data_IF_865246617587
#
_entry.id   IF_865246617587
#
_cell.length_a   1.000
_cell.length_b   1.000
_cell.length_c   1.000
_cell.angle_alpha   90.00
_cell.angle_beta   90.00
_cell.angle_gamma   90.00
#
_symmetry.space_group_name_H-M   'P 1'
#
loop_
_entity.id
_entity.type
_entity.pdbx_description
1 polymer ?
#
# COMPACT_ATOMS: atom_id res chain seq x y z
N UNK A 1 5.41 5.64 -22.39
CA UNK A 1 4.11 5.94 -22.67
C UNK A 1 3.01 6.78 -22.80
N UNK A 2 2.64 6.94 -23.58
CA UNK A 2 1.38 8.14 -23.23
C UNK A 2 -0.09 8.06 -22.51
N UNK A 3 -1.03 9.09 -22.31
CA UNK A 3 -2.30 8.22 -21.45
C UNK A 3 -2.90 7.50 -22.06
N UNK A 4 -2.92 7.99 -23.39
CA UNK A 4 -3.70 6.93 -24.47
C UNK A 4 -3.87 5.64 -24.93
N UNK A 5 -2.09 4.95 -25.14
CA UNK A 5 -1.55 4.59 -25.47
C UNK A 5 -1.47 3.52 -24.50
N UNK A 6 -1.57 3.65 -22.73
CA UNK A 6 -1.56 3.18 -21.84
C UNK A 6 -3.30 2.88 -21.70
N UNK A 7 -4.51 3.43 -22.01
CA UNK A 7 -5.60 2.57 -22.09
C UNK A 7 -6.23 1.45 -22.91
N UNK A 8 -5.20 2.36 -24.31
CA UNK A 8 -5.33 0.90 -24.73
C UNK A 8 -4.70 -0.57 -25.33
N UNK A 9 -3.74 -0.23 -24.25
CA UNK A 9 -2.97 -1.22 -23.60
C UNK A 9 -3.74 -2.23 -22.64
N UNK A 10 -4.31 -1.13 -21.85
CA UNK A 10 -5.25 -1.90 -20.71
C UNK A 10 -6.27 -2.19 -21.24
N UNK A 11 -7.16 -2.16 -21.97
CA UNK A 11 -8.06 -2.44 -22.75
C UNK A 11 -7.38 -4.21 -23.06
N UNK A 12 -6.42 -4.29 -24.61
CA UNK A 12 -6.38 -5.26 -24.92
C UNK A 12 -5.92 -6.04 -23.54
N UNK A 13 -5.09 -5.97 -22.39
CA UNK A 13 -4.69 -6.94 -21.41
C UNK A 13 -6.24 -7.57 -20.56
N UNK A 14 -7.23 -6.70 -20.33
CA UNK A 14 -8.07 -7.16 -20.23
C UNK A 14 -8.70 -8.07 -20.97
N UNK A 15 -9.04 -8.06 -22.13
CA UNK A 15 -9.80 -8.37 -23.27
C UNK A 15 -8.88 -10.00 -23.43
N UNK A 16 -7.26 -9.84 -22.70
CA UNK A 16 -6.72 -10.97 -23.01
C UNK A 16 -6.19 -11.95 -21.23
N UNK A 17 -7.08 -11.30 -20.40
CA UNK A 17 -6.64 -11.53 -19.23
C UNK A 17 -7.85 -11.34 -18.63
N UNK A 18 -8.95 -11.55 -18.63
CA UNK A 18 -10.58 -10.94 -17.79
C UNK A 18 -10.17 -11.50 -16.31
N UNK A 19 -9.43 -12.27 -15.79
CA UNK A 19 -9.39 -12.69 -14.03
C UNK A 19 -8.44 -11.97 -13.80
N UNK A 20 -7.72 -10.83 -13.81
CA UNK A 20 -6.92 -10.13 -13.13
C UNK A 20 -7.44 -8.70 -13.79
N UNK A 21 -7.11 -7.63 -12.85
CA UNK A 21 -8.12 -5.99 -13.14
C UNK A 21 -6.60 -5.47 -13.30
N UNK A 22 -6.85 -4.88 -14.57
CA UNK A 22 -5.59 -3.69 -14.96
C UNK A 22 -6.10 -2.25 -14.65
N UNK A 23 -5.34 -1.48 -14.47
CA UNK A 23 -5.62 0.01 -13.73
C UNK A 23 -4.11 0.91 -14.93
N UNK A 24 -4.84 1.92 -15.04
CA UNK A 24 -3.48 2.66 -15.87
C UNK A 24 -3.58 3.61 -14.52
N UNK A 25 -2.07 3.76 -14.21
CA UNK A 25 -0.91 4.66 -13.19
C UNK A 25 -0.32 5.37 -14.17
N UNK A 26 -0.02 7.05 -13.50
CA UNK A 26 1.21 7.46 -14.02
C UNK A 26 2.72 7.09 -12.53
N UNK A 27 3.60 7.04 -13.58
CA UNK A 27 4.62 6.60 -12.65
C UNK A 27 5.28 8.32 -12.10
N UNK A 28 4.98 8.58 -10.84
CA UNK A 28 5.21 9.53 -10.53
C UNK A 28 6.79 10.46 -10.50
N UNK A 29 8.00 9.33 -10.78
CA UNK A 29 9.29 10.00 -10.89
C UNK A 29 9.39 10.05 -12.45
N UNK A 30 8.34 9.79 -13.38
CA UNK A 30 9.09 9.90 -14.37
C UNK A 30 7.99 10.79 -15.13
N UNK A 31 6.93 11.10 -14.92
CA UNK A 31 5.74 11.20 -15.48
C UNK A 31 5.03 9.88 -16.80
N UNK A 32 5.44 9.19 -16.63
CA UNK A 32 5.48 8.04 -17.71
C UNK A 32 4.09 7.62 -17.45
N UNK A 33 3.72 6.92 -18.16
CA UNK A 33 1.66 6.10 -18.09
C UNK A 33 1.99 4.55 -17.81
N UNK A 34 1.56 4.38 -17.14
CA UNK A 34 1.61 2.28 -17.24
C UNK A 34 0.81 1.55 -16.89
N UNK A 35 0.72 0.38 -17.37
CA UNK A 35 -0.47 -0.49 -17.05
C UNK A 35 -0.68 -1.29 -15.91
N UNK A 36 -0.33 -1.59 -14.99
CA UNK A 36 -0.17 -2.10 -13.84
C UNK A 36 -1.14 -2.88 -13.64
N UNK A 37 -1.31 -4.67 -13.11
CA UNK A 37 -1.73 -5.41 -13.04
C UNK A 37 -2.53 -5.10 -11.21
N UNK A 38 -3.61 -5.34 -10.77
CA UNK A 38 -3.75 -4.91 -9.49
C UNK A 38 -3.84 -6.39 -9.19
N UNK A 39 -3.05 -6.99 -8.14
CA UNK A 39 -3.20 -8.10 -7.37
C UNK A 39 -4.56 -8.19 -7.06
N UNK A 40 -5.34 -9.08 -7.11
CA UNK A 40 -6.84 -9.09 -7.08
C UNK A 40 -6.55 -9.36 -4.93
N UNK A 41 -7.43 -8.10 -4.50
CA UNK A 41 -7.32 -7.75 -3.12
C UNK A 41 -7.84 -9.09 -2.66
N UNK A 42 -6.37 -9.58 -1.83
CA UNK A 42 -6.19 -10.99 -1.24
C UNK A 42 -7.38 -9.99 -0.40
N UNK A 43 -8.37 -11.09 0.20
CA UNK A 43 -9.38 -10.72 1.34
C UNK A 43 -7.93 -10.53 2.51
N UNK A 44 -7.47 -9.37 2.94
CA UNK A 44 -6.84 -9.38 3.93
C UNK A 44 -7.88 -9.82 5.18
N UNK A 45 -7.63 -11.04 5.30
CA UNK A 45 -8.29 -11.97 6.42
C UNK A 45 -7.64 -11.73 7.66
N UNK A 46 -8.51 -11.35 8.91
CA UNK A 46 -7.79 -10.48 9.99
C UNK A 46 -6.82 -11.05 10.83
N UNK A 47 -6.40 -12.32 10.50
CA UNK A 47 -5.00 -13.15 10.91
C UNK A 47 -4.04 -12.29 10.21
N UNK A 48 -4.06 -11.90 8.97
CA UNK A 48 -3.01 -11.20 8.25
C UNK A 48 -2.80 -9.68 9.08
N UNK A 49 -3.53 -9.58 10.13
CA UNK A 49 -3.50 -8.00 10.72
C UNK A 49 -2.89 -8.33 12.08
N UNK A 50 -3.18 -9.25 12.07
CA UNK A 50 -2.76 -9.73 13.75
C UNK A 50 -1.28 -10.24 13.79
N UNK A 51 -1.02 -10.94 12.92
CA UNK A 51 0.64 -11.18 12.98
C UNK A 51 1.69 -10.27 12.55
N UNK A 52 1.14 -9.13 12.21
CA UNK A 52 1.74 -7.66 13.13
C UNK A 52 1.75 -6.93 13.84
N UNK A 53 1.03 -7.28 14.81
CA UNK A 53 0.94 -7.30 16.51
C UNK A 53 2.59 -7.95 17.11
N UNK A 54 3.38 -7.67 16.83
CA UNK A 54 4.84 -7.73 17.89
C UNK A 54 4.16 -7.70 19.22
N UNK A 55 4.80 -8.72 20.04
CA UNK A 55 4.50 -8.58 21.11
C UNK A 55 4.32 -7.17 21.58
N UNK A 56 3.11 -7.11 22.78
CA UNK A 56 2.75 -5.73 23.54
C UNK A 56 3.82 -5.67 24.20
N UNK A 57 4.63 -4.42 23.90
CA UNK A 57 6.41 -4.06 24.85
C UNK A 57 5.41 -3.85 25.90
N UNK A 58 5.56 -4.60 27.18
CA UNK A 58 5.87 -4.48 28.27
C UNK A 58 5.98 -2.65 29.28
N UNK A 59 4.92 -2.08 29.00
CA UNK A 59 5.73 -0.50 29.18
C UNK A 59 6.39 -0.24 29.95
N UNK A 60 6.33 -1.44 31.27
CA UNK A 60 7.43 -1.59 32.38
C UNK A 60 9.15 -1.17 31.77
N UNK A 61 9.51 -1.62 30.59
CA UNK A 61 10.73 -1.95 30.28
C UNK A 61 11.24 -0.68 29.09
N UNK A 62 10.35 0.26 29.14
CA UNK A 62 10.66 1.14 28.61
C UNK A 62 11.37 2.36 29.01
N UNK A 63 12.89 2.69 29.57
CA UNK A 63 13.55 3.26 29.48
C UNK A 63 13.40 4.96 29.44
N UNK A 64 12.84 5.03 28.97
CA UNK A 64 12.07 6.69 28.74
C UNK A 64 11.28 7.37 30.13
N UNK A 65 11.29 8.08 30.71
CA UNK A 65 10.87 9.10 31.72
C UNK A 65 9.12 8.79 31.02
N UNK A 66 8.29 8.40 32.34
CA UNK A 66 7.02 8.34 32.34
C UNK A 66 5.91 9.60 31.43
N UNK A 67 6.65 10.75 31.47
CA UNK A 67 6.08 12.00 30.80
C UNK A 67 6.42 11.82 29.08
N UNK A 68 6.93 10.74 28.92
CA UNK A 68 7.27 10.67 27.20
C UNK A 68 6.70 9.32 26.92
N UNK A 69 6.65 8.36 27.68
CA UNK A 69 5.88 6.83 27.14
C UNK A 69 4.61 7.33 26.55
N UNK A 70 3.57 8.13 26.32
CA UNK A 70 2.46 8.36 25.39
C UNK A 70 3.14 9.44 24.30
N UNK A 71 3.75 9.48 23.67
CA UNK A 71 4.23 10.47 22.09
C UNK A 71 4.37 9.47 21.39
N UNK A 72 3.68 9.57 20.43
CA UNK A 72 3.95 8.72 18.91
C UNK A 72 5.22 9.44 18.45
N UNK A 73 5.86 8.07 18.11
CA UNK A 73 7.34 8.53 17.23
C UNK A 73 7.15 9.64 15.92
N UNK A 74 5.95 9.56 15.61
CA UNK A 74 5.49 11.21 14.79
C UNK A 74 4.68 11.60 15.42
N UNK A 75 4.65 12.62 15.92
CA UNK A 75 3.84 13.68 16.40
C UNK A 75 3.27 14.86 15.58
N UNK A 76 1.84 14.91 16.24
CA UNK A 76 1.11 15.60 15.00
C UNK A 76 1.57 17.19 14.56
N UNK A 77 2.56 17.35 13.62
CA UNK A 77 2.49 18.27 12.95
C UNK A 77 2.26 18.11 11.29
N UNK A 78 1.41 18.69 10.18
CA UNK A 78 1.28 20.44 10.13
C UNK A 78 2.61 21.07 10.84
#
# INVERSE_FOLDING_TARGET
MNEDEARDLRQRRQAEQPAYRWVVQQRGDTGEWIVARLPGVGRVDKASVEAHKGEPLDVQDDPRPSSMRNIPPYGPGF
#
